data_IF_819969464445
#
_entry.id   IF_819969464445
#
_cell.length_a   1.000
_cell.length_b   1.000
_cell.length_c   1.000
_cell.angle_alpha   90.00
_cell.angle_beta   90.00
_cell.angle_gamma   90.00
#
_symmetry.space_group_name_H-M   'P 1'
#
loop_
_entity.id
_entity.type
_entity.pdbx_description
1 polymer ?
#
# COMPACT_ATOMS: atom_id res chain seq x y z
N UNK A 1 18.90 -1.46 -8.79
CA UNK A 1 17.68 -1.88 -8.01
C UNK A 1 17.25 -2.36 -7.23
N UNK A 2 16.70 -2.33 -6.01
CA UNK A 2 16.79 -2.97 -4.85
C UNK A 2 15.16 -3.56 -5.13
N UNK A 3 15.44 -4.59 -4.71
CA UNK A 3 14.34 -5.77 -4.70
C UNK A 3 13.80 -5.85 -3.52
N UNK A 4 13.68 -4.84 -2.87
CA UNK A 4 12.41 -5.21 -1.85
C UNK A 4 10.75 -4.91 -2.78
N UNK A 5 10.20 -6.30 -1.70
CA UNK A 5 8.61 -5.75 -1.97
C UNK A 5 8.24 -5.01 -1.37
N UNK A 6 6.68 -4.40 -2.01
CA UNK A 6 6.18 -3.17 -1.32
C UNK A 6 5.32 -3.84 0.03
N UNK A 7 5.37 -4.71 0.51
CA UNK A 7 4.97 -4.56 1.85
C UNK A 7 6.32 -4.14 2.60
N UNK A 8 7.51 -4.95 1.97
CA UNK A 8 8.76 -4.52 2.88
C UNK A 8 9.07 -3.18 3.06
N UNK A 9 8.82 -2.67 2.23
CA UNK A 9 9.12 -1.19 1.96
C UNK A 9 8.35 -0.13 3.17
N UNK A 10 6.82 -0.84 3.19
CA UNK A 10 5.85 -0.16 3.56
C UNK A 10 6.74 -0.34 5.43
N UNK A 11 6.65 -1.14 5.62
CA UNK A 11 7.16 -1.43 7.16
C UNK A 11 8.20 -1.14 7.35
N UNK A 12 9.17 -1.13 6.49
CA UNK A 12 10.86 -0.07 6.91
C UNK A 12 10.80 0.84 7.49
N UNK A 13 9.15 1.85 7.08
CA UNK A 13 8.97 2.69 6.92
C UNK A 13 8.21 3.26 8.45
N UNK A 14 7.77 2.06 9.05
CA UNK A 14 6.74 2.31 9.98
C UNK A 14 5.77 2.12 9.97
N UNK A 15 4.91 1.95 9.03
CA UNK A 15 3.40 1.83 8.41
C UNK A 15 3.47 0.30 8.48
N UNK A 16 2.09 -0.26 8.79
CA UNK A 16 1.31 -1.19 8.63
C UNK A 16 1.01 -1.26 7.28
N UNK A 17 1.48 -2.68 6.72
CA UNK A 17 0.43 -3.25 5.37
C UNK A 17 -0.62 -4.01 5.26
N UNK A 18 -1.38 -4.32 4.83
CA UNK A 18 -1.94 -5.50 3.97
C UNK A 18 -1.86 -5.81 2.45
N UNK A 19 -1.98 -7.20 2.25
CA UNK A 19 -1.32 -7.27 0.80
C UNK A 19 -3.18 -8.01 0.51
N UNK A 20 -3.46 -8.06 -0.70
CA UNK A 20 -4.56 -8.46 -1.15
C UNK A 20 -4.84 -8.71 -2.63
N UNK A 21 -5.30 -9.66 -3.07
CA UNK A 21 -5.46 -9.80 -4.33
C UNK A 21 -6.55 -9.63 -4.98
N UNK A 22 -6.92 -9.45 -6.33
CA UNK A 22 -8.57 -9.22 -7.15
C UNK A 22 -8.33 -10.29 -8.24
N UNK A 23 -9.48 -10.91 -8.08
CA UNK A 23 -9.68 -11.75 -9.70
C UNK A 23 -10.21 -10.75 -10.76
N UNK A 24 -9.86 -10.71 -11.81
CA UNK A 24 -10.37 -9.93 -12.97
C UNK A 24 -11.40 -10.70 -13.20
N UNK A 25 -12.32 -10.46 -13.93
CA UNK A 25 -13.82 -11.15 -15.09
C UNK A 25 -12.75 -11.44 -16.04
N UNK A 26 -11.48 -11.15 -16.81
CA UNK A 26 -10.91 -11.96 -17.99
C UNK A 26 -10.14 -12.98 -17.29
N UNK A 27 -9.50 -13.17 -16.17
CA UNK A 27 -8.58 -13.98 -15.51
C UNK A 27 -7.24 -13.54 -14.86
N UNK A 28 -7.35 -12.31 -15.21
CA UNK A 28 -6.16 -11.92 -14.24
C UNK A 28 -6.37 -11.90 -12.41
N UNK A 29 -5.00 -12.24 -12.13
CA UNK A 29 -5.27 -11.97 -10.23
C UNK A 29 -4.57 -10.73 -10.20
N UNK A 30 -4.71 -9.55 -9.59
CA UNK A 30 -4.25 -8.05 -9.74
C UNK A 30 -3.68 -8.31 -7.64
N UNK A 31 -2.26 -8.04 -7.99
CA UNK A 31 -2.03 -7.85 -6.21
C UNK A 31 -2.19 -5.84 -6.19
N UNK A 32 -2.86 -5.69 -4.73
CA UNK A 32 -3.17 -4.52 -4.57
C UNK A 32 -2.40 -4.97 -3.11
N UNK A 33 -1.61 -3.75 -2.47
CA UNK A 33 -0.83 -3.17 -0.96
C UNK A 33 -1.89 -2.07 -0.84
N UNK A 34 -2.51 -2.19 0.33
CA UNK A 34 -3.10 -1.18 1.33
C UNK A 34 -2.05 -0.70 2.42
N UNK A 35 -1.80 0.56 2.79
CA UNK A 35 -1.15 1.23 3.60
C UNK A 35 -1.87 1.85 4.60
N UNK A 36 -1.51 0.95 6.20
CA UNK A 36 -2.53 1.50 6.98
C UNK A 36 -1.91 2.23 8.09
N UNK A 37 -2.00 3.18 9.19
CA UNK A 37 -1.54 4.34 9.49
C UNK A 37 0.01 3.63 10.56
N UNK A 38 0.65 4.72 10.53
CA UNK A 38 1.87 4.55 10.82
C UNK A 38 1.97 3.71 12.60
N UNK A 39 2.30 3.09 13.17
CA UNK A 39 2.44 2.54 14.56
C UNK A 39 3.27 3.80 15.17
N UNK A 40 3.20 4.76 15.59
CA UNK A 40 3.88 5.56 16.33
C UNK A 40 4.48 4.67 17.41
N UNK A 41 5.45 4.29 17.43
CA UNK A 41 6.24 4.02 18.59
C UNK A 41 6.44 5.05 19.89
N UNK A 42 5.80 5.37 20.61
CA UNK A 42 5.79 6.23 21.69
C UNK A 42 7.22 5.03 22.56
N UNK A 43 8.44 4.99 21.98
CA UNK A 43 9.31 4.72 22.96
C UNK A 43 10.71 5.27 22.94
N UNK A 44 10.42 6.71 22.83
CA UNK A 44 11.59 7.25 23.10
C UNK A 44 11.77 8.30 24.42
N UNK A 45 10.45 8.66 25.26
CA UNK A 45 10.63 8.95 26.56
C UNK A 45 9.92 7.98 27.51
N UNK A 46 10.87 7.82 28.50
CA UNK A 46 10.64 6.70 29.59
C UNK A 46 8.76 7.45 30.32
N UNK A 47 8.08 7.86 29.82
CA UNK A 47 6.89 8.35 30.49
C UNK A 47 5.64 6.97 30.44
N UNK A 48 5.37 6.95 31.39
CA UNK A 48 4.06 6.09 31.64
C UNK A 48 3.10 6.93 31.84
N UNK A 49 2.68 7.50 30.76
CA UNK A 49 1.62 8.31 30.68
C UNK A 49 0.29 7.58 30.81
N UNK A 50 -0.82 7.71 31.81
CA UNK A 50 -2.05 7.11 31.71
C UNK A 50 -3.16 7.31 30.85
N UNK A 51 -3.46 5.88 30.29
CA UNK A 51 -3.68 5.86 28.45
C UNK A 51 -5.15 6.83 28.62
N UNK A 52 -5.46 7.57 29.60
CA UNK A 52 -6.98 8.20 29.54
C UNK A 52 -6.13 9.59 28.88
N UNK A 53 -5.51 10.13 28.49
CA UNK A 53 -5.15 11.45 28.63
C UNK A 53 -4.35 11.99 26.96
N UNK A 54 -4.29 10.99 26.51
CA UNK A 54 -4.18 11.29 24.78
C UNK A 54 -4.88 11.03 23.93
N UNK A 55 -5.77 10.50 25.00
CA UNK A 55 -7.05 10.01 23.26
C UNK A 55 -7.54 11.54 22.51
N UNK A 56 -7.13 13.00 23.10
CA UNK A 56 -7.28 14.38 22.29
C UNK A 56 -6.89 14.78 21.40
N UNK A 57 -5.30 14.55 21.24
CA UNK A 57 -4.59 15.26 20.92
C UNK A 57 -3.46 14.49 19.52
N UNK A 58 -3.56 13.49 19.74
CA UNK A 58 -2.50 12.34 18.64
C UNK A 58 -3.22 11.93 17.93
N UNK A 59 -4.66 10.92 17.90
CA UNK A 59 -5.33 10.44 17.18
C UNK A 59 -6.40 11.75 16.33
N UNK A 60 -6.50 11.73 15.71
CA UNK A 60 -7.24 12.64 14.47
C UNK A 60 -7.92 11.10 14.16
N UNK A 61 -8.88 11.39 15.45
CA UNK A 61 -10.49 10.21 15.43
C UNK A 61 -11.25 10.56 14.27
N UNK A 62 -11.27 10.43 12.74
CA UNK A 62 -11.98 10.69 11.80
C UNK A 62 -13.37 10.05 12.75
N UNK A 63 -14.47 10.43 13.12
CA UNK A 63 -15.79 9.96 13.10
C UNK A 63 -16.44 9.41 11.80
N UNK A 64 -15.96 8.23 11.54
CA UNK A 64 -16.18 7.38 10.16
C UNK A 64 -15.64 6.81 9.49
N UNK A 65 -15.66 6.28 8.15
CA UNK A 65 -14.60 5.34 7.71
C UNK A 65 -13.67 6.65 6.91
N UNK A 66 -12.62 6.07 7.20
CA UNK A 66 -11.05 7.18 6.46
C UNK A 66 -11.59 6.98 5.09
N UNK A 67 -11.82 7.98 3.91
CA UNK A 67 -11.64 8.52 2.73
C UNK A 67 -10.64 7.43 2.11
N UNK A 68 -11.10 6.83 1.49
CA UNK A 68 -10.29 5.82 0.17
C UNK A 68 -9.60 6.45 -0.76
N UNK A 69 -8.32 6.38 -1.34
CA UNK A 69 -7.92 6.55 -2.39
C UNK A 69 -6.91 5.14 -3.15
N UNK A 70 -6.70 5.02 -4.28
CA UNK A 70 -6.64 3.92 -5.42
C UNK A 70 -5.48 5.23 -5.89
N UNK A 71 -4.55 4.46 -5.73
CA UNK A 71 -3.10 4.85 -6.76
C UNK A 71 -2.48 3.75 -7.36
N UNK A 72 -2.95 4.45 -8.95
CA UNK A 72 -2.58 3.59 -9.74
C UNK A 72 -1.56 4.18 -10.82
N UNK A 73 -0.53 2.69 -11.21
CA UNK A 73 0.83 3.65 -11.55
C UNK A 73 0.29 4.00 -12.89
N UNK A 74 1.47 4.21 -13.89
CA UNK A 74 1.61 4.75 -15.35
C UNK A 74 2.17 3.97 -16.06
N UNK A 75 2.09 4.01 -17.12
CA UNK A 75 2.96 3.13 -18.16
C UNK A 75 4.38 2.34 -17.68
N UNK A 76 4.90 1.83 -18.38
CA UNK A 76 6.10 0.70 -18.08
C UNK A 76 6.87 1.71 -16.04
N UNK A 77 5.81 1.70 -15.14
CA UNK A 77 5.71 1.78 -13.80
C UNK A 77 5.30 0.77 -13.06
N UNK A 78 5.49 0.01 -11.67
CA UNK A 78 4.80 -0.65 -10.88
C UNK A 78 4.07 0.75 -9.57
N UNK A 79 3.27 -0.29 -8.48
CA UNK A 79 3.06 0.66 -7.79
C UNK A 79 4.33 1.07 -6.65
N UNK A 80 5.31 0.76 -6.38
CA UNK A 80 6.27 1.23 -5.71
C UNK A 80 6.78 2.24 -6.08
N UNK A 81 6.40 3.19 -7.10
CA UNK A 81 6.44 4.39 -7.53
C UNK A 81 6.01 5.40 -6.25
N UNK A 82 4.95 5.16 -5.90
CA UNK A 82 4.05 5.69 -4.80
C UNK A 82 5.03 5.96 -3.17
N UNK A 83 5.69 4.85 -2.89
CA UNK A 83 6.35 4.74 -1.72
C UNK A 83 8.15 4.50 -1.64
N UNK A 84 8.92 4.72 -2.91
CA UNK A 84 9.95 4.55 -3.58
C UNK A 84 10.78 5.63 -2.48
N UNK A 85 10.53 6.68 -1.99
CA UNK A 85 11.16 7.71 -1.37
C UNK A 85 11.01 7.67 0.45
N UNK A 86 11.25 8.74 0.57
CA UNK A 86 11.17 9.14 2.22
C UNK A 86 9.62 9.36 2.33
N UNK A 87 9.43 9.41 3.71
CA UNK A 87 7.71 9.39 4.03
C UNK A 87 7.47 10.28 3.67
N UNK A 88 8.27 11.39 3.39
CA UNK A 88 7.98 13.26 3.60
C UNK A 88 7.85 13.53 2.39
N UNK A 89 8.05 12.50 1.37
CA UNK A 89 8.04 12.82 -0.46
C UNK A 89 7.75 11.63 -1.27
N UNK A 90 6.98 10.78 -0.30
CA UNK A 90 6.23 9.45 -1.03
C UNK A 90 4.71 9.86 -0.30
N UNK A 91 4.01 9.72 -1.84
CA UNK A 91 2.18 10.14 -2.26
C UNK A 91 1.59 9.21 -0.77
N UNK A 92 2.00 7.78 -1.10
CA UNK A 92 1.40 6.98 -0.32
C UNK A 92 1.51 7.68 0.96
N UNK A 93 2.57 7.35 1.72
CA UNK A 93 2.84 8.07 3.30
C UNK A 93 2.31 9.06 3.29
N UNK A 94 2.58 10.19 2.93
CA UNK A 94 1.80 11.54 2.91
C UNK A 94 0.01 11.35 3.08
N UNK A 95 -0.53 10.40 2.25
CA UNK A 95 -1.91 10.71 2.32
C UNK A 95 -2.19 9.18 3.20
N UNK A 96 -1.60 8.18 3.76
CA UNK A 96 -1.53 7.69 5.07
C UNK A 96 -1.34 8.79 6.56
N UNK A 97 -0.72 9.53 6.42
CA UNK A 97 -0.83 10.09 7.61
C UNK A 97 -1.90 12.09 7.62
N UNK A 98 -1.95 11.79 6.39
CA UNK A 98 -3.37 12.54 6.14
C UNK A 98 -4.37 12.24 6.88
N UNK A 99 -4.51 10.66 6.75
CA UNK A 99 -5.91 10.23 7.72
C UNK A 99 -6.39 9.44 6.36
N UNK A 100 -6.13 9.24 4.99
CA UNK A 100 -6.95 8.29 4.38
C UNK A 100 -6.49 6.87 4.60
N UNK A 101 -7.46 6.48 3.50
CA UNK A 101 -7.31 4.78 3.58
C UNK A 101 -7.03 4.74 2.13
N UNK A 102 -5.54 4.49 2.10
CA UNK A 102 -4.62 4.39 0.70
C UNK A 102 -4.30 2.52 0.29
N UNK A 103 -4.71 2.54 -0.57
CA UNK A 103 -4.56 1.58 -1.63
C UNK A 103 -3.65 1.19 -2.90
N UNK A 104 -2.57 0.45 -2.93
CA UNK A 104 -1.67 0.71 -4.54
C UNK A 104 -2.21 -0.48 -4.72
N UNK A 105 -2.76 -0.32 -6.44
CA UNK A 105 -2.92 -1.21 -7.38
C UNK A 105 -1.75 -1.48 -8.35
N UNK A 106 -1.43 -3.19 -8.38
CA UNK A 106 -0.60 -3.10 -9.57
C UNK A 106 -1.42 -4.03 -10.98
N UNK A 107 -1.40 -3.39 -11.80
CA UNK A 107 -1.77 -3.72 -13.23
C UNK A 107 -1.38 -4.94 -13.70
N UNK A 108 -2.29 -5.61 -14.22
CA UNK A 108 -1.69 -6.51 -15.22
C UNK A 108 -0.53 -6.76 -15.87
N UNK A 109 0.92 -7.92 -15.75
CA UNK A 109 1.83 -7.65 -16.40
C UNK A 109 2.93 -7.45 -15.39
N UNK A 110 2.78 -6.61 -14.71
CA UNK A 110 3.63 -5.81 -13.36
C UNK A 110 4.49 -7.30 -13.00
N UNK A 111 5.36 -7.14 -12.42
CA UNK A 111 6.29 -8.02 -11.33
C UNK A 111 5.23 -8.86 -10.24
N UNK A 112 3.96 -8.06 -9.92
CA UNK A 112 3.26 -8.15 -8.59
C UNK A 112 2.06 -8.73 -8.96
N UNK A 113 1.90 -8.81 -10.34
CA UNK A 113 0.09 -9.09 -11.15
C UNK A 113 0.03 -10.07 -12.61
N UNK A 114 1.15 -11.19 -11.94
CA UNK A 114 1.72 -12.07 -13.27
C UNK A 114 1.47 -13.19 -13.27
N UNK A 115 0.06 -13.32 -12.96
CA UNK A 115 -0.96 -14.33 -12.13
C UNK A 115 -2.17 -14.26 -13.15
N UNK A 116 -2.83 -16.02 -13.87
CA UNK A 116 -3.85 -15.56 -14.95
C UNK A 116 -4.48 -17.38 -14.23
N UNK A 117 -5.56 -17.53 -14.09
CA UNK A 117 -6.64 -18.37 -14.41
C UNK A 117 -6.00 -20.03 -15.47
N UNK A 118 -6.13 -19.33 -16.20
CA UNK A 118 -5.96 -20.25 -17.95
C UNK A 118 -4.17 -20.18 -18.06
N UNK A 119 -2.98 -19.31 -18.19
CA UNK A 119 -2.43 -18.99 -19.08
C UNK A 119 -1.01 -18.71 -18.16
N UNK A 120 0.13 -19.51 -18.71
CA UNK A 120 1.53 -18.78 -18.04
C UNK A 120 2.19 -17.78 -18.62
N UNK A 121 2.80 -17.16 -18.02
CA UNK A 121 3.70 -15.85 -18.62
C UNK A 121 4.37 -16.13 -19.57
N UNK A 122 4.79 -16.77 -20.25
CA UNK A 122 5.49 -17.54 -21.60
C UNK A 122 4.32 -17.78 -22.33
N UNK A 123 2.76 -17.68 -21.97
CA UNK A 123 1.93 -17.56 -23.60
C UNK A 123 1.73 -16.39 -23.73
N UNK A 124 1.31 -16.34 -25.22
CA UNK A 124 0.98 -15.06 -25.92
C UNK A 124 -0.24 -14.73 -25.54
N UNK A 125 -1.17 -15.54 -25.14
CA UNK A 125 -2.57 -15.14 -24.57
C UNK A 125 -2.43 -14.43 -23.27
N UNK A 126 -1.32 -15.09 -22.86
CA UNK A 126 -1.26 -14.16 -21.57
C UNK A 126 -0.52 -12.52 -21.24
N UNK A 127 -0.48 -12.07 -22.52
CA UNK A 127 -0.24 -10.97 -23.25
C UNK A 127 -1.30 -10.19 -23.71
N UNK A 128 -2.21 -11.08 -24.43
CA UNK A 128 -3.59 -9.96 -25.05
C UNK A 128 -4.45 -9.29 -24.22
N UNK A 129 -4.29 -8.60 -23.22
CA UNK A 129 -5.24 -7.86 -22.57
C UNK A 129 -6.53 -7.14 -23.46
N UNK A 130 -7.62 -7.61 -22.78
CA UNK A 130 -8.98 -7.36 -23.82
C UNK A 130 -9.50 -5.86 -22.69
#
# INVERSE_FOLDING_TARGET
>A
IIFYLQPQIIQYWGYSSEEYEVLTDDGYYLKLNRILSRRLFLHLTGISISLHTISNTLMIYFPGPKPVVLLVHGLLFEGRCWIANLPSNSLGFFLSDAGYDVWIINIRGTTWSRRHQKFSIDQQEFWEFR
#
